data_IF_107715051012
#
_entry.id   IF_107715051012
#
_cell.length_a   1.000
_cell.length_b   1.000
_cell.length_c   1.000
_cell.angle_alpha   90.00
_cell.angle_beta   90.00
_cell.angle_gamma   90.00
#
_symmetry.space_group_name_H-M   'P 1'
#
loop_
_entity.id
_entity.type
_entity.pdbx_description
1 polymer ?
#
# COMPACT_ATOMS: atom_id res chain seq x y z
N UNK A 1 -23.70 38.50 -46.86
CA UNK A 1 -24.06 36.92 -45.85
C UNK A 1 -22.47 36.64 -45.95
N UNK A 2 -21.70 36.31 -45.02
CA UNK A 2 -21.56 35.34 -43.88
C UNK A 2 -22.68 33.86 -44.14
N UNK A 3 -22.02 32.63 -43.92
CA UNK A 3 -21.32 31.44 -43.16
C UNK A 3 -21.35 30.54 -44.01
N UNK A 4 -20.21 29.87 -44.29
CA UNK A 4 -19.29 29.62 -43.68
C UNK A 4 -18.14 28.80 -43.72
N UNK A 5 -16.27 28.72 -43.50
CA UNK A 5 -15.20 27.97 -44.02
C UNK A 5 -14.79 26.95 -43.17
N UNK A 6 -14.22 26.35 -42.95
CA UNK A 6 -13.39 25.38 -42.34
C UNK A 6 -14.12 24.78 -41.41
N UNK A 7 -14.16 23.57 -41.22
CA UNK A 7 -14.42 22.23 -40.39
C UNK A 7 -13.36 21.26 -40.81
N UNK A 8 -11.64 21.30 -40.94
CA UNK A 8 -11.17 20.44 -41.17
C UNK A 8 -9.55 20.20 -40.99
N UNK A 9 -9.88 20.50 -39.45
CA UNK A 9 -8.18 21.08 -38.86
C UNK A 9 -7.85 20.83 -37.29
N UNK A 10 -7.82 19.84 -36.36
CA UNK A 10 -8.06 19.76 -35.54
C UNK A 10 -7.12 18.63 -34.56
N UNK A 11 -6.60 17.65 -35.50
CA UNK A 11 -5.86 16.38 -35.26
C UNK A 11 -4.26 16.54 -34.88
N UNK A 12 -3.79 17.97 -35.07
CA UNK A 12 -2.32 17.85 -35.30
C UNK A 12 -1.33 19.16 -34.82
N UNK A 13 -2.13 19.32 -33.09
CA UNK A 13 -1.55 20.68 -32.63
C UNK A 13 -1.79 20.04 -31.06
N UNK A 14 -1.11 18.87 -30.93
CA UNK A 14 -0.11 18.45 -29.54
C UNK A 14 1.25 17.70 -29.84
N UNK A 15 2.22 18.38 -30.45
CA UNK A 15 3.20 17.56 -30.13
C UNK A 15 4.03 18.41 -28.85
N UNK A 16 4.00 18.65 -28.22
CA UNK A 16 4.86 18.48 -26.87
C UNK A 16 4.23 18.18 -25.09
N UNK A 17 3.78 16.87 -24.60
CA UNK A 17 3.75 16.59 -23.59
C UNK A 17 3.92 15.09 -23.07
N UNK A 18 5.43 14.77 -24.15
CA UNK A 18 5.94 13.49 -23.69
C UNK A 18 6.72 13.60 -22.17
N UNK A 19 5.67 12.99 -21.51
CA UNK A 19 6.35 13.34 -19.94
C UNK A 19 5.32 13.05 -18.91
N UNK A 20 3.49 13.14 -19.53
CA UNK A 20 2.79 12.71 -18.82
C UNK A 20 2.14 11.11 -19.54
N UNK A 21 3.09 10.24 -19.74
CA UNK A 21 2.58 9.00 -20.29
C UNK A 21 1.14 8.74 -19.34
N UNK A 22 0.33 7.93 -20.03
CA UNK A 22 -1.13 7.82 -19.52
C UNK A 22 -1.10 6.95 -17.99
N UNK A 23 -1.12 8.07 -16.68
CA UNK A 23 -1.20 6.68 -15.62
C UNK A 23 -2.81 6.18 -15.53
N UNK A 24 -2.54 5.04 -16.26
CA UNK A 24 -3.52 3.99 -15.95
C UNK A 24 -4.42 4.16 -15.04
N UNK A 25 -6.01 4.01 -15.27
CA UNK A 25 -6.97 4.10 -14.05
C UNK A 25 -6.75 2.99 -13.41
N UNK A 26 -7.04 2.85 -11.80
CA UNK A 26 -6.14 2.17 -10.81
C UNK A 26 -4.75 1.67 -10.79
N UNK A 27 -3.89 2.73 -11.02
CA UNK A 27 -2.57 2.48 -10.92
C UNK A 27 -2.21 3.18 -9.51
N UNK A 28 -3.02 3.72 -9.01
CA UNK A 28 -2.95 4.14 -7.57
C UNK A 28 -3.48 2.99 -6.25
N UNK A 29 -3.47 1.81 -6.82
CA UNK A 29 -3.50 0.67 -5.96
C UNK A 29 -2.33 0.02 -5.50
N UNK A 30 -1.21 0.10 -6.00
CA UNK A 30 0.13 0.03 -6.10
C UNK A 30 1.10 1.36 -5.24
N UNK A 31 0.12 2.46 -5.14
CA UNK A 31 0.55 3.11 -4.06
C UNK A 31 0.65 3.03 -2.64
N UNK A 32 1.74 2.75 -1.73
CA UNK A 32 1.79 2.70 -0.51
C UNK A 32 0.63 4.03 0.34
N UNK A 33 -0.41 2.89 1.31
CA UNK A 33 -0.94 3.63 1.64
C UNK A 33 -1.21 4.54 2.91
N UNK A 34 -0.03 3.52 3.32
CA UNK A 34 0.04 3.78 4.95
C UNK A 34 1.65 3.99 5.70
N UNK A 35 1.64 5.17 6.23
CA UNK A 35 3.09 5.65 6.84
C UNK A 35 4.43 4.66 7.36
N UNK A 36 3.71 3.87 7.63
CA UNK A 36 4.35 3.18 8.27
C UNK A 36 5.15 1.94 7.59
N UNK A 37 4.72 1.15 6.62
CA UNK A 37 5.20 0.77 5.37
C UNK A 37 5.90 1.33 4.43
N UNK A 38 5.48 3.14 3.91
CA UNK A 38 6.17 3.97 3.06
C UNK A 38 7.51 4.51 3.68
N UNK A 39 7.31 4.06 5.19
CA UNK A 39 8.98 4.69 5.70
C UNK A 39 9.87 3.35 5.42
N UNK A 40 9.22 2.33 4.92
CA UNK A 40 9.96 1.12 4.96
C UNK A 40 9.95 0.90 3.28
N UNK A 41 10.07 1.78 2.12
CA UNK A 41 9.99 1.76 0.98
C UNK A 41 8.74 0.51 0.21
N UNK A 42 7.61 0.86 1.32
CA UNK A 42 6.42 0.10 0.36
C UNK A 42 6.37 -1.40 1.35
N UNK A 43 7.54 -1.82 2.12
CA UNK A 43 7.66 -3.65 2.40
C UNK A 43 6.49 -3.29 3.61
N UNK A 44 5.71 -4.69 3.34
CA UNK A 44 4.30 -4.84 4.34
C UNK A 44 3.65 -6.15 4.27
N UNK A 45 4.07 -6.79 3.39
CA UNK A 45 3.63 -8.23 2.91
C UNK A 45 3.79 -9.46 3.95
N UNK A 46 4.83 -9.39 4.64
CA UNK A 46 5.31 -10.16 5.90
C UNK A 46 5.02 -9.72 6.81
N UNK A 47 5.28 -8.40 7.20
CA UNK A 47 5.70 -7.71 8.57
C UNK A 47 3.79 -8.18 9.21
N UNK A 48 4.09 -8.31 10.59
CA UNK A 48 3.05 -8.46 11.34
C UNK A 48 2.78 -7.56 12.72
N UNK A 49 3.36 -6.07 12.79
CA UNK A 49 3.43 -5.27 13.73
C UNK A 49 2.48 -4.14 13.03
N UNK A 50 2.13 -4.28 11.91
CA UNK A 50 1.38 -3.41 11.30
C UNK A 50 -0.32 -3.54 11.39
N UNK A 51 -1.07 -4.75 12.16
CA UNK A 51 -2.01 -5.14 12.00
C UNK A 51 -3.46 -4.35 11.57
N UNK A 52 -3.19 -3.16 11.79
CA UNK A 52 -4.35 -1.76 11.30
C UNK A 52 -3.89 -1.36 9.86
N UNK A 53 -3.15 -1.68 9.12
CA UNK A 53 -2.72 -1.11 8.02
C UNK A 53 -2.28 -2.23 7.26
N UNK A 54 -2.28 -3.40 7.41
CA UNK A 54 -2.20 -4.85 7.17
C UNK A 54 -2.96 -5.40 5.89
N UNK A 55 -4.32 -4.60 5.85
CA UNK A 55 -5.19 -4.88 5.26
C UNK A 55 -5.14 -4.43 3.53
N UNK A 56 -4.51 -3.43 3.53
CA UNK A 56 -3.84 -3.46 2.30
C UNK A 56 -2.76 -3.69 1.65
N UNK A 57 -1.66 -4.59 2.45
CA UNK A 57 -0.99 -4.95 2.03
C UNK A 57 -1.11 -6.89 1.64
N UNK A 58 -0.89 -7.64 3.07
CA UNK A 58 -1.31 -8.88 3.53
C UNK A 58 -2.08 -8.93 4.65
N UNK A 59 -3.77 -9.23 4.51
CA UNK A 59 -4.38 -9.07 5.51
C UNK A 59 -4.39 -10.56 6.30
N UNK A 60 -3.84 -11.87 6.11
CA UNK A 60 -3.08 -12.83 6.39
C UNK A 60 -1.96 -12.95 7.30
N UNK A 61 -1.53 -11.67 7.35
CA UNK A 61 -0.59 -11.18 8.81
C UNK A 61 -0.95 -10.65 9.87
N UNK A 62 -2.15 -10.05 9.93
CA UNK A 62 -3.25 -10.02 11.00
C UNK A 62 -3.45 -10.83 12.25
N UNK A 63 -3.50 -11.97 11.96
CA UNK A 63 -3.71 -13.30 12.60
C UNK A 63 -2.39 -13.57 13.45
N UNK A 64 -1.31 -12.97 13.29
CA UNK A 64 0.01 -13.00 13.94
C UNK A 64 0.48 -11.77 14.95
N UNK A 65 -0.61 -10.97 14.28
CA UNK A 65 -0.39 -9.30 15.59
C UNK A 65 -0.30 -9.39 17.05
N UNK A 66 -0.03 -8.79 17.61
CA UNK A 66 -0.19 -8.97 19.11
C UNK A 66 -1.27 -8.40 19.46
N UNK A 67 -2.24 -7.21 18.95
CA UNK A 67 -3.45 -6.51 19.08
C UNK A 67 -4.53 -7.12 19.07
N UNK A 68 -5.38 -7.26 19.55
CA UNK A 68 -6.89 -7.54 19.32
C UNK A 68 -7.74 -6.70 17.85
N UNK A 69 -7.36 -5.70 18.19
CA UNK A 69 -8.35 -4.90 17.11
C UNK A 69 -7.42 -3.11 16.95
N UNK A 70 -7.48 -2.32 16.20
CA UNK A 70 -6.93 -1.95 15.90
C UNK A 70 -8.03 -0.85 14.44
N UNK A 71 -8.07 0.36 14.40
CA UNK A 71 -8.33 1.56 13.69
C UNK A 71 -6.79 2.21 13.35
N UNK A 72 -7.26 2.72 11.72
CA UNK A 72 -5.56 3.19 11.01
C UNK A 72 -6.30 4.68 10.36
N UNK A 73 -6.18 5.90 10.21
CA UNK A 73 -6.06 6.58 8.95
C UNK A 73 -4.71 7.15 8.77
N UNK A 74 -4.83 7.29 7.73
CA UNK A 74 -2.98 7.54 7.01
C UNK A 74 -3.86 8.63 5.58
N UNK A 75 -3.01 9.87 5.05
CA UNK A 75 -2.62 10.52 4.60
C UNK A 75 -1.19 10.84 3.64
N UNK A 76 -1.66 10.55 2.65
CA UNK A 76 -0.19 10.82 2.01
C UNK A 76 -0.39 12.14 0.70
N UNK A 77 0.56 12.95 0.71
CA UNK A 77 0.64 13.98 -0.07
C UNK A 77 1.44 13.64 -1.57
N UNK A 78 1.50 13.30 -2.76
CA UNK A 78 2.39 12.47 -3.60
C UNK A 78 2.61 14.00 -4.52
N UNK A 79 3.83 13.85 -4.98
CA UNK A 79 4.20 14.76 -6.22
C UNK A 79 3.88 16.26 -5.92
N UNK A 80 3.52 16.50 -4.81
CA UNK A 80 2.83 18.17 -4.59
C UNK A 80 1.19 18.23 -5.48
N UNK A 81 1.01 17.63 -6.08
CA UNK A 81 -0.70 17.44 -6.76
C UNK A 81 -1.47 16.68 -6.60
N UNK A 82 -1.08 15.45 -6.34
CA UNK A 82 -1.82 14.10 -5.74
C UNK A 82 -2.29 14.58 -4.06
N UNK A 83 -3.23 13.34 -4.13
CA UNK A 83 -3.54 13.13 -2.64
C UNK A 83 -3.91 11.61 -2.29
N UNK A 84 -4.10 10.61 -1.23
CA UNK A 84 -4.32 9.55 -1.04
C UNK A 84 -4.66 9.53 0.37
N UNK A 85 -5.47 9.14 0.72
CA UNK A 85 -6.73 9.11 2.10
C UNK A 85 -6.65 7.67 2.03
N UNK A 86 -6.51 7.03 3.27
CA UNK A 86 -6.66 5.73 3.40
C UNK A 86 -7.37 5.64 5.11
N UNK A 87 -7.54 4.35 4.88
CA UNK A 87 -8.63 4.29 6.46
C UNK A 87 -8.84 2.92 6.93
N UNK A 88 -8.36 1.91 8.24
CA UNK A 88 -8.51 1.26 8.07
C UNK A 88 -9.32 -0.13 9.35
N UNK A 89 -9.63 -0.78 9.78
CA UNK A 89 -9.86 -1.92 10.89
C UNK A 89 -10.00 -2.99 10.87
N UNK A 90 -9.35 -3.90 11.89
CA UNK A 90 -8.96 -4.97 12.12
C UNK A 90 -9.80 -5.20 13.25
N UNK A 91 -10.58 -6.37 13.57
CA UNK A 91 -10.62 -7.11 14.86
C UNK A 91 -10.77 -8.28 14.78
N UNK A 92 -9.98 -9.56 15.47
CA UNK A 92 -9.28 -10.67 15.93
C UNK A 92 -10.19 -11.15 16.62
N UNK A 93 -10.96 -12.22 16.52
CA UNK A 93 -12.01 -12.89 16.99
C UNK A 93 -11.39 -14.23 17.65
N UNK A 94 -11.95 -14.57 19.28
CA UNK A 94 -11.70 -15.04 20.31
C UNK A 94 -10.55 -15.07 21.14
N UNK A 95 -10.83 -15.80 22.01
CA UNK A 95 -9.39 -15.85 22.65
C UNK A 95 -8.36 -16.08 22.04
N UNK A 96 -8.44 -16.73 21.36
CA UNK A 96 -7.27 -17.94 20.35
C UNK A 96 -6.78 -16.64 19.00
N UNK A 97 -7.49 -15.68 18.98
CA UNK A 97 -7.33 -15.16 17.70
C UNK A 97 -7.05 -15.51 16.25
N UNK A 98 -7.55 -16.87 16.67
CA UNK A 98 -7.34 -17.13 14.94
C UNK A 98 -8.02 -17.24 14.10
N UNK A 99 -8.73 -16.04 13.98
CA UNK A 99 -9.48 -15.47 12.42
C UNK A 99 -9.78 -14.30 12.89
N UNK A 100 -10.28 -13.65 12.06
CA UNK A 100 -11.09 -11.96 12.13
C UNK A 100 -11.22 -11.76 10.84
N UNK A 101 -11.77 -10.15 11.12
CA UNK A 101 -12.37 -9.79 9.75
C UNK A 101 -11.45 -7.99 10.02
N UNK A 102 -10.89 -7.65 8.56
CA UNK A 102 -10.58 -6.03 8.68
C UNK A 102 -11.63 -5.77 7.19
N UNK A 103 -11.33 -4.22 7.15
CA UNK A 103 -11.97 -3.16 6.38
C UNK A 103 -11.45 -2.15 6.32
N UNK A 104 -11.03 -2.12 5.12
CA UNK A 104 -10.05 -0.97 4.06
C UNK A 104 -10.99 0.17 3.30
N UNK A 105 -10.48 1.31 3.37
CA UNK A 105 -10.82 2.55 2.59
C UNK A 105 -9.81 2.97 1.92
N UNK A 106 -10.11 3.64 1.08
CA UNK A 106 -9.02 4.52 0.09
C UNK A 106 -9.47 5.43 -0.83
N UNK A 107 -9.32 6.79 -0.80
CA UNK A 107 -9.63 7.60 -1.62
C UNK A 107 -8.38 8.55 -2.18
N UNK A 108 -8.14 8.31 -3.59
CA UNK A 108 -6.72 8.82 -4.15
C UNK A 108 -7.52 10.44 -4.87
N UNK A 109 -7.21 11.24 -4.83
CA UNK A 109 -7.54 12.52 -5.56
C UNK A 109 -6.83 12.74 -6.62
N UNK A 110 -7.01 12.72 -8.21
CA UNK A 110 -6.30 13.60 -8.97
C UNK A 110 -6.00 15.34 -8.55
N UNK A 111 -4.35 15.47 -9.42
CA UNK A 111 -4.61 17.29 -9.93
C UNK A 111 -5.90 17.48 -10.29
N UNK A 112 -6.07 18.98 -10.41
CA UNK A 112 -7.44 19.80 -10.75
C UNK A 112 -7.39 19.50 -12.37
N UNK A 113 -8.46 19.04 -13.18
CA UNK A 113 -8.57 19.06 -14.69
C UNK A 113 -8.84 20.45 -14.94
N UNK A 114 -9.02 21.30 -15.33
CA UNK A 114 -9.98 22.22 -15.66
C UNK A 114 -10.34 22.57 -14.03
N UNK A 115 -11.71 22.44 -13.43
CA UNK A 115 -11.94 23.17 -12.60
C UNK A 115 -12.69 22.08 -11.61
N UNK A 116 -12.89 20.43 -12.50
CA UNK A 116 -12.90 19.37 -11.18
C UNK A 116 -11.50 18.48 -11.17
N UNK A 117 -11.83 17.94 -10.06
CA UNK A 117 -10.78 16.84 -9.44
C UNK A 117 -11.19 15.67 -10.01
N UNK A 118 -11.15 14.89 -10.74
CA UNK A 118 -11.06 13.69 -10.75
C UNK A 118 -10.45 12.92 -9.51
N UNK A 119 -11.55 11.54 -8.90
CA UNK A 119 -10.84 10.51 -7.75
C UNK A 119 -11.51 9.51 -8.30
N UNK A 120 -10.75 8.30 -8.06
CA UNK A 120 -10.84 7.13 -7.53
C UNK A 120 -11.07 6.56 -5.74
N UNK A 121 -12.35 5.81 -5.40
CA UNK A 121 -11.88 5.41 -3.82
C UNK A 121 -12.37 3.98 -4.55
N UNK A 122 -11.61 2.91 -3.20
CA UNK A 122 -12.41 1.45 -3.31
C UNK A 122 -12.50 1.26 -1.94
N UNK A 123 -13.39 0.71 -1.81
CA UNK A 123 -13.46 -0.08 -0.45
C UNK A 123 -13.56 -2.08 0.02
N UNK A 124 -12.84 -1.92 0.90
CA UNK A 124 -12.43 -3.23 1.23
C UNK A 124 -12.60 -4.20 2.20
N UNK A 125 -12.65 -5.35 2.08
CA UNK A 125 -13.58 -6.50 3.34
C UNK A 125 -12.52 -7.45 3.30
N UNK A 126 -11.61 -7.74 4.62
CA UNK A 126 -10.84 -8.93 4.56
C UNK A 126 -11.26 -9.84 5.52
N UNK A 127 -11.29 -11.13 4.94
CA UNK A 127 -11.37 -12.19 5.94
C UNK A 127 -10.12 -13.20 5.56
N UNK A 128 -9.65 -12.92 7.25
CA UNK A 128 -8.49 -13.59 7.36
C UNK A 128 -8.44 -15.32 8.63
N UNK A 129 -7.72 -16.36 8.25
CA UNK A 129 -7.63 -17.26 9.68
C UNK A 129 -6.42 -18.08 9.53
N UNK A 130 -6.10 -18.28 10.62
CA UNK A 130 -5.20 -19.83 10.89
C UNK A 130 -5.68 -20.96 10.46
N UNK A 131 -5.18 -21.37 9.35
CA UNK A 131 -5.36 -22.92 9.05
C UNK A 131 -4.87 -24.23 9.54
N UNK A 132 -3.08 -23.54 9.93
CA UNK A 132 -2.12 -24.37 10.97
C UNK A 132 -1.79 -23.68 11.84
N UNK A 133 -0.67 -24.15 12.92
CA UNK A 133 -0.49 -23.44 14.04
C UNK A 133 0.58 -22.64 13.46
N UNK A 134 1.27 -22.21 12.31
CA UNK A 134 2.16 -21.15 11.59
C UNK A 134 1.62 -20.66 10.78
N UNK A 135 0.35 -20.95 10.11
CA UNK A 135 0.02 -20.75 8.75
C UNK A 135 -1.49 -19.72 8.60
N UNK A 136 -1.47 -18.78 8.32
CA UNK A 136 -2.51 -17.81 8.23
C UNK A 136 -2.90 -17.53 6.62
N UNK A 137 -4.24 -18.35 6.28
CA UNK A 137 -4.81 -17.16 4.73
C UNK A 137 -5.61 -16.29 4.81
N UNK A 138 -5.50 -15.18 3.93
CA UNK A 138 -6.55 -14.09 3.65
C UNK A 138 -7.14 -14.37 2.20
N UNK A 139 -8.65 -14.08 2.41
CA UNK A 139 -9.37 -13.47 1.23
C UNK A 139 -9.81 -11.87 1.45
N UNK A 140 -9.42 -10.85 0.75
CA UNK A 140 -10.18 -9.38 0.67
C UNK A 140 -10.76 -9.16 -0.79
N UNK A 141 -11.69 -8.69 -0.62
CA UNK A 141 -12.58 -8.56 -1.10
C UNK A 141 -12.97 -6.83 -1.85
N UNK A 142 -12.41 -6.49 -3.33
CA UNK A 142 -12.02 -4.95 -3.16
C UNK A 142 -13.38 -4.60 -3.95
N UNK A 143 -14.03 -3.37 -4.12
CA UNK A 143 -15.03 -3.38 -4.75
C UNK A 143 -14.33 -1.52 -5.17
N UNK A 144 -13.93 -1.49 -6.30
CA UNK A 144 -13.43 0.03 -7.18
C UNK A 144 -14.33 1.32 -7.60
N UNK A 145 -14.38 2.59 -7.24
CA UNK A 145 -15.20 3.07 -8.07
C UNK A 145 -14.89 4.32 -8.62
N UNK A 146 -14.53 5.08 -9.73
CA UNK A 146 -14.11 5.67 -10.48
C UNK A 146 -14.66 7.21 -11.34
N UNK A 147 -14.13 7.91 -10.94
CA UNK A 147 -15.09 8.80 -11.82
C UNK A 147 -13.86 10.25 -12.42
N UNK A 148 -13.84 9.80 -13.66
CA UNK A 148 -13.13 10.99 -14.29
C UNK A 148 -13.44 12.47 -14.37
N UNK A 149 -14.99 12.70 -14.85
CA UNK A 149 -15.07 14.04 -15.25
C UNK A 149 -16.34 14.29 -14.35
N UNK A 150 -16.86 15.33 -13.96
CA UNK A 150 -18.14 16.47 -13.27
C UNK A 150 -19.48 15.31 -14.11
N UNK A 151 -19.58 15.69 -15.30
CA UNK A 151 -20.53 14.74 -16.33
C UNK A 151 -20.27 13.43 -17.14
N UNK A 152 -19.54 12.56 -16.06
CA UNK A 152 -19.14 10.96 -16.96
C UNK A 152 -19.50 10.39 -15.74
N UNK A 153 -20.05 9.72 -16.52
CA UNK A 153 -21.02 7.77 -15.67
C UNK A 153 -19.70 7.52 -15.00
N UNK A 154 -19.94 7.62 -13.30
CA UNK A 154 -19.05 6.74 -12.31
C UNK A 154 -18.49 5.14 -12.80
N UNK A 155 -17.63 4.67 -13.04
CA UNK A 155 -17.00 3.20 -13.86
C UNK A 155 -16.33 2.64 -12.44
N UNK A 156 -17.35 1.25 -12.29
CA UNK A 156 -17.00 0.31 -11.31
C UNK A 156 -16.49 -1.12 -11.62
N UNK A 157 -15.47 -1.25 -10.37
CA UNK A 157 -14.87 -2.62 -11.11
C UNK A 157 -14.72 -3.32 -9.49
N UNK A 158 -14.74 -4.71 -9.50
CA UNK A 158 -14.30 -5.87 -8.46
C UNK A 158 -13.40 -6.39 -8.36
N UNK A 159 -12.90 -6.83 -7.40
CA UNK A 159 -11.66 -7.74 -7.73
C UNK A 159 -11.34 -8.64 -6.22
N UNK A 160 -10.55 -9.38 -6.37
CA UNK A 160 -10.37 -10.43 -5.41
C UNK A 160 -8.69 -10.52 -4.68
N UNK A 161 -8.25 -9.84 -3.68
CA UNK A 161 -6.78 -10.63 -3.65
C UNK A 161 -6.66 -11.89 -2.14
N UNK A 162 -6.20 -12.74 -2.60
CA UNK A 162 -5.56 -14.01 -1.92
C UNK A 162 -4.35 -13.59 -1.20
N UNK A 163 -4.36 -13.92 0.47
CA UNK A 163 -2.96 -14.12 1.25
C UNK A 163 -2.47 -14.82 1.78
N UNK A 164 -1.37 -15.37 2.19
CA UNK A 164 -0.64 -16.41 3.06
C UNK A 164 0.29 -15.94 3.80
N UNK A 165 0.58 -16.04 5.10
CA UNK A 165 1.67 -16.25 5.49
C UNK A 165 2.15 -16.83 6.68
N UNK A 166 3.55 -17.49 6.75
CA UNK A 166 3.66 -18.84 7.75
C UNK A 166 4.68 -17.03 8.73
N UNK A 167 4.60 -17.68 9.78
CA UNK A 167 5.34 -16.95 11.07
C UNK A 167 5.68 -17.96 11.72
N UNK A 168 7.03 -18.08 12.40
CA UNK A 168 8.17 -18.72 13.31
C UNK A 168 8.83 -17.89 14.12
N UNK A 169 8.97 -18.23 15.13
CA UNK A 169 10.08 -17.92 16.13
C UNK A 169 11.35 -18.75 15.70
N UNK A 170 12.51 -18.40 16.14
CA UNK A 170 13.59 -18.56 16.01
C UNK A 170 14.53 -19.07 17.63
N UNK A 171 15.14 -20.04 17.04
CA UNK A 171 16.04 -20.26 18.76
C UNK A 171 17.25 -19.61 18.89
N UNK A 172 16.98 -17.74 18.12
CA UNK A 172 17.86 -17.10 19.02
C UNK A 172 17.73 -15.32 19.79
N UNK A 173 17.97 -14.84 20.41
CA UNK A 173 17.74 -14.33 21.47
C UNK A 173 16.88 -14.59 22.52
N UNK A 174 17.46 -15.75 23.34
CA UNK A 174 16.28 -16.63 23.73
C UNK A 174 14.65 -16.85 23.62
N UNK A 175 14.42 -17.09 22.12
CA UNK A 175 13.24 -17.85 21.41
C UNK A 175 12.79 -16.83 20.91
N UNK A 176 13.17 -15.37 21.25
CA UNK A 176 12.35 -14.52 21.08
C UNK A 176 12.35 -13.50 20.05
N UNK A 177 13.56 -13.74 19.23
CA UNK A 177 14.01 -13.19 17.49
C UNK A 177 12.66 -13.98 16.47
N UNK A 178 11.80 -13.39 15.54
CA UNK A 178 11.11 -14.41 14.78
C UNK A 178 11.21 -13.78 13.00
N UNK A 179 10.61 -14.71 12.49
CA UNK A 179 10.57 -14.63 10.86
C UNK A 179 9.33 -14.43 10.62
N UNK A 180 8.88 -14.09 9.60
CA UNK A 180 7.27 -14.77 8.62
C UNK A 180 8.48 -14.47 7.29
N UNK A 181 7.22 -15.22 6.51
CA UNK A 181 7.31 -14.72 4.54
C UNK A 181 5.83 -14.87 4.51
N UNK A 182 5.37 -13.80 3.60
CA UNK A 182 4.33 -13.68 3.12
C UNK A 182 4.22 -13.89 1.67
N UNK A 183 3.09 -14.62 1.81
CA UNK A 183 2.69 -14.34 -0.47
C UNK A 183 1.26 -13.59 -0.19
N UNK A 184 1.05 -13.09 -1.55
CA UNK A 184 -0.25 -12.35 -2.13
C UNK A 184 -0.09 -12.39 -3.48
N UNK A 185 -1.01 -12.24 -4.07
CA UNK A 185 -2.11 -12.45 -5.50
C UNK A 185 -2.75 -11.80 -5.33
N UNK A 186 -3.01 -10.20 -5.89
CA UNK A 186 -3.38 -8.95 -5.76
C UNK A 186 -4.33 -8.65 -7.23
N UNK A 187 -5.26 -7.59 -7.10
CA UNK A 187 -6.14 -7.04 -7.79
C UNK A 187 -6.61 -7.96 -8.60
N UNK A 188 -6.73 -9.70 -8.97
CA UNK A 188 -7.20 -10.07 -9.57
C UNK A 188 -8.57 -10.19 -9.42
N UNK A 189 -9.00 -9.26 -10.93
CA UNK A 189 -10.73 -9.15 -11.00
C UNK A 189 -11.16 -8.32 -12.19
N UNK A 190 -12.10 -7.99 -12.46
CA UNK A 190 -12.55 -6.95 -13.38
C UNK A 190 -11.96 -5.88 -14.22
N UNK A 191 -11.51 -5.43 -14.94
CA UNK A 191 -11.27 -4.11 -15.68
C UNK A 191 -11.92 -2.91 -15.70
N UNK A 192 -11.12 -2.09 -14.84
CA UNK A 192 -11.96 -0.72 -14.57
C UNK A 192 -11.74 0.16 -16.09
N UNK A 193 -12.73 0.63 -16.78
CA UNK A 193 -12.76 1.25 -17.57
C UNK A 193 -12.39 0.83 -19.13
N UNK A 194 -12.40 -0.38 -18.81
CA UNK A 194 -11.87 -1.10 -20.11
C UNK A 194 -10.22 -1.51 -20.42
N UNK A 195 -9.92 -0.72 -18.96
CA UNK A 195 -8.28 -1.31 -18.74
C UNK A 195 -7.59 -2.31 -17.57
N UNK A 196 -6.84 -2.92 -17.77
CA UNK A 196 -6.83 -4.10 -16.44
C UNK A 196 -6.23 -3.59 -14.99
N UNK A 197 -6.77 -4.09 -14.96
CA UNK A 197 -5.96 -3.79 -12.83
C UNK A 197 -4.91 -4.02 -12.68
N UNK A 198 -3.56 -3.46 -11.64
CA UNK A 198 -2.61 -3.86 -11.65
C UNK A 198 -2.80 -5.21 -10.29
N UNK A 199 -2.38 -6.73 -11.43
CA UNK A 199 -2.82 -7.80 -10.74
C UNK A 199 -1.26 -8.11 -10.81
N UNK A 200 -1.21 -8.26 -9.44
CA UNK A 200 -0.17 -8.73 -9.14
C UNK A 200 0.85 -10.01 -7.85
N UNK A 201 1.81 -10.43 -8.10
CA UNK A 201 2.32 -11.42 -7.07
C UNK A 201 3.37 -10.82 -6.71
N UNK A 202 3.08 -10.94 -4.99
CA UNK A 202 3.96 -10.72 -3.89
C UNK A 202 4.87 -11.91 -3.02
N UNK A 203 5.85 -11.59 -2.93
CA UNK A 203 6.72 -12.41 -2.11
C UNK A 203 7.32 -12.07 -1.15
N UNK A 204 7.01 -11.48 0.36
CA UNK A 204 7.96 -11.43 1.57
C UNK A 204 8.43 -11.85 2.36
N UNK A 205 9.22 -11.45 3.31
CA UNK A 205 10.40 -12.15 4.02
C UNK A 205 10.52 -10.31 5.05
N UNK A 206 9.75 -11.15 6.33
CA UNK A 206 10.72 -10.35 7.86
C UNK A 206 11.17 -11.04 8.45
N UNK A 207 11.92 -10.24 9.41
CA UNK A 207 12.94 -10.35 10.28
C UNK A 207 12.32 -9.58 11.78
N UNK A 208 12.26 -10.11 12.86
CA UNK A 208 12.20 -9.43 14.14
C UNK A 208 12.97 -9.56 14.78
N UNK A 209 14.05 -9.13 15.65
CA UNK A 209 15.18 -8.97 16.30
C UNK A 209 15.11 -8.10 17.67
N UNK A 210 14.56 -8.24 18.60
CA UNK A 210 14.39 -7.78 20.00
C UNK A 210 15.98 -8.00 20.53
N UNK A 211 16.44 -7.31 20.71
CA UNK A 211 17.88 -7.24 21.21
C UNK A 211 17.45 -7.25 23.08
N UNK A 212 16.29 -6.21 23.00
CA UNK A 212 15.79 -6.12 24.54
C UNK A 212 14.23 -5.48 24.80
N UNK A 213 13.50 -5.33 25.58
CA UNK A 213 11.94 -5.64 26.05
C UNK A 213 11.90 -4.23 25.23
N UNK A 214 12.94 -3.64 25.28
CA UNK A 214 12.95 -1.93 24.96
C UNK A 214 13.85 -1.74 23.41
N UNK A 215 14.00 -2.81 23.08
CA UNK A 215 15.08 -2.07 21.23
C UNK A 215 14.48 -3.49 20.50
N UNK A 216 13.70 -2.97 19.70
CA UNK A 216 13.78 -4.23 18.23
C UNK A 216 14.08 -3.63 16.83
N UNK A 217 14.67 -4.32 16.55
CA UNK A 217 15.07 -3.84 14.88
C UNK A 217 14.36 -5.18 13.85
N UNK A 218 13.22 -4.60 13.20
CA UNK A 218 13.00 -5.17 12.21
C UNK A 218 13.84 -5.28 10.79
N UNK A 219 13.59 -6.36 10.04
CA UNK A 219 14.28 -6.14 8.68
C UNK A 219 12.87 -6.58 7.43
N UNK A 220 12.70 -6.11 7.00
CA UNK A 220 11.86 -6.62 5.42
C UNK A 220 12.17 -6.16 4.38
N UNK A 221 12.02 -7.52 3.20
CA UNK A 221 12.18 -7.72 2.07
C UNK A 221 11.05 -8.00 1.35
N UNK A 222 10.26 -7.30 0.22
CA UNK A 222 9.46 -7.56 -0.49
C UNK A 222 9.69 -7.50 -2.61
N UNK A 223 9.23 -8.67 -2.92
CA UNK A 223 8.98 -8.77 -4.25
C UNK A 223 7.86 -8.73 -4.94
N UNK A 224 7.79 -7.46 -5.89
CA UNK A 224 6.19 -7.57 -6.16
C UNK A 224 6.08 -7.76 -7.80
N UNK A 225 5.46 -8.61 -8.75
CA UNK A 225 5.74 -8.96 -9.88
C UNK A 225 3.99 -8.26 -10.41
N UNK A 226 4.17 -7.43 -11.24
CA UNK A 226 3.26 -6.81 -12.31
C UNK A 226 2.45 -8.13 -13.29
N UNK A 227 1.88 -8.41 -13.50
CA UNK A 227 0.86 -9.83 -14.52
C UNK A 227 0.81 -8.52 -15.92
N UNK A 228 0.26 -7.39 -15.92
CA UNK A 228 -0.47 -7.07 -16.87
C UNK A 228 0.15 -6.62 -18.06
N UNK A 229 0.66 -6.76 -19.13
CA UNK A 229 1.48 -6.27 -20.38
C UNK A 229 1.93 -4.85 -20.63
N UNK A 230 1.21 -4.25 -20.18
CA UNK A 230 1.12 -2.55 -20.44
C UNK A 230 1.98 -1.93 -19.17
N UNK A 231 2.17 -2.51 -17.78
CA UNK A 231 2.58 -2.21 -16.45
C UNK A 231 3.49 -3.72 -16.36
N UNK A 232 4.19 -4.35 -16.94
CA UNK A 232 4.49 -5.57 -16.70
C UNK A 232 5.80 -5.80 -15.96
N UNK A 233 6.59 -5.33 -15.06
CA UNK A 233 7.54 -5.37 -14.39
C UNK A 233 7.58 -5.82 -12.95
N UNK A 234 9.09 -6.31 -12.36
CA UNK A 234 9.07 -6.73 -11.03
C UNK A 234 9.81 -5.07 -10.13
N UNK A 235 9.36 -5.35 -9.19
CA UNK A 235 9.34 -4.12 -7.89
C UNK A 235 10.21 -4.93 -6.96
N UNK A 236 10.88 -4.27 -6.48
CA UNK A 236 11.49 -5.06 -5.23
C UNK A 236 11.55 -3.83 -3.42
N UNK A 237 11.12 -4.00 -2.90
CA UNK A 237 11.34 -2.89 -1.54
C UNK A 237 12.16 -3.77 -0.55
N UNK A 238 13.69 -2.90 0.29
CA UNK A 238 13.89 -3.36 1.30
C UNK A 238 13.59 -2.43 2.62
N UNK A 239 13.58 -2.60 3.24
CA UNK A 239 13.13 -2.06 4.66
C UNK A 239 13.46 -2.07 6.07
N UNK A 240 13.75 -1.37 6.96
CA UNK A 240 14.07 -1.11 8.29
C UNK A 240 13.70 -0.62 9.56
N UNK A 241 13.15 -1.06 10.11
CA UNK A 241 12.29 -0.39 11.49
C UNK A 241 13.31 -0.89 13.12
N UNK A 242 13.59 0.24 13.49
CA UNK A 242 14.20 0.15 14.89
C UNK A 242 13.55 1.09 15.53
N UNK A 243 12.93 0.37 16.57
CA UNK A 243 11.96 0.42 18.06
C UNK A 243 13.21 1.13 18.99
N UNK A 244 13.03 2.02 19.63
CA UNK A 244 14.07 2.43 20.63
C UNK A 244 13.30 3.11 22.34
N UNK A 245 13.78 2.56 23.07
CA UNK A 245 13.08 2.95 24.57
C UNK A 245 11.70 2.83 24.40
N UNK A 246 10.79 1.96 23.60
CA UNK A 246 9.64 1.15 23.20
C UNK A 246 8.57 2.06 22.70
N UNK A 247 9.21 3.58 22.90
CA UNK A 247 8.27 4.54 22.37
C UNK A 247 8.68 5.15 20.98
N UNK A 248 10.05 5.34 20.60
CA UNK A 248 10.47 5.93 19.67
C UNK A 248 10.58 5.11 18.42
N UNK A 249 10.03 5.10 17.07
CA UNK A 249 10.46 4.27 16.42
C UNK A 249 11.08 5.44 15.01
N UNK A 250 12.22 4.96 14.76
CA UNK A 250 12.86 5.02 13.04
C UNK A 250 13.10 4.00 11.88
N UNK A 251 13.07 4.26 10.85
CA UNK A 251 12.79 3.57 9.57
C UNK A 251 13.42 4.22 8.44
N UNK A 252 14.03 3.00 7.85
CA UNK A 252 14.59 3.48 6.51
C UNK A 252 14.54 2.51 5.43
N UNK A 253 13.94 2.76 4.35
CA UNK A 253 13.95 1.36 3.06
C UNK A 253 14.28 2.16 1.84
N UNK A 254 14.72 1.43 0.76
CA UNK A 254 15.08 1.31 -0.59
C UNK A 254 13.85 0.81 -1.62
N UNK A 255 13.40 1.46 -2.58
CA UNK A 255 12.31 0.72 -3.56
C UNK A 255 13.14 0.42 -4.94
N UNK A 256 13.34 -0.66 -5.21
CA UNK A 256 13.96 -0.72 -6.68
C UNK A 256 12.47 -1.19 -7.59
N UNK A 257 12.66 -0.58 -8.09
CA UNK A 257 11.61 -0.63 -9.99
C UNK A 257 11.74 0.01 -11.11
N UNK A 258 11.05 -0.18 -11.90
CA UNK A 258 11.01 0.14 -13.47
C UNK A 258 10.82 1.62 -13.50
N UNK A 259 11.52 2.72 -14.41
CA UNK A 259 11.61 4.05 -14.29
C UNK A 259 10.61 4.23 -14.99
N UNK A 260 9.88 3.20 -15.86
CA UNK A 260 9.27 3.76 -17.40
C UNK A 260 7.70 2.88 -17.23
N UNK A 261 7.83 1.74 -16.55
CA UNK A 261 6.71 1.24 -16.25
C UNK A 261 6.07 1.48 -14.75
N UNK A 262 6.62 2.12 -13.71
CA UNK A 262 6.50 2.38 -12.45
C UNK A 262 6.82 3.61 -11.82
N UNK A 263 6.44 3.23 -10.45
CA UNK A 263 6.96 4.09 -9.51
C UNK A 263 8.54 4.44 -9.43
N UNK A 264 9.89 3.74 -10.28
CA UNK A 264 10.92 3.87 -10.40
C UNK A 264 11.74 3.55 -9.00
N UNK A 265 12.97 4.25 -8.58
CA UNK A 265 13.72 4.01 -7.74
C UNK A 265 13.49 5.01 -6.76
N UNK A 266 13.55 4.86 -5.20
CA UNK A 266 13.71 6.10 -4.43
C UNK A 266 13.86 4.86 -3.32
N UNK A 267 14.73 6.04 -2.16
CA UNK A 267 14.66 5.63 -0.68
C UNK A 267 13.62 6.73 -0.13
N UNK A 268 13.74 5.99 1.24
CA UNK A 268 12.24 6.19 2.16
C UNK A 268 12.99 6.23 3.98
N UNK A 269 12.64 7.63 4.17
CA UNK A 269 12.90 7.44 5.39
C UNK A 269 11.15 7.75 6.70
N UNK A 270 11.29 7.34 7.68
CA UNK A 270 10.29 7.37 8.40
C UNK A 270 10.71 7.62 9.90
N UNK A 271 9.65 8.12 10.83
CA UNK A 271 9.60 8.13 11.88
C UNK A 271 8.46 7.88 12.88
N UNK A 272 8.16 7.39 14.06
CA UNK A 272 7.24 7.07 14.51
C UNK A 272 7.12 7.51 16.09
N UNK A 273 6.01 7.36 16.76
CA UNK A 273 5.49 7.53 18.62
C UNK A 273 4.82 6.23 18.59
N UNK A 274 5.16 5.29 19.60
CA UNK A 274 4.01 4.42 19.48
C UNK A 274 3.65 4.57 21.33
N UNK A 275 2.40 5.23 21.45
CA UNK A 275 2.19 5.43 23.35
C UNK A 275 0.92 4.86 23.41
N UNK A 276 0.69 3.36 23.57
CA UNK A 276 -0.52 2.85 23.61
C UNK A 276 -1.83 3.74 24.55
N UNK A 277 -2.83 3.65 23.79
CA UNK A 277 -3.14 2.91 22.74
C UNK A 277 -3.20 3.66 20.94
N UNK A 278 -2.13 4.48 21.61
CA UNK A 278 -2.02 5.19 19.99
C UNK A 278 -0.46 5.08 19.63
N UNK A 279 -0.75 4.75 18.14
CA UNK A 279 0.62 4.93 17.41
C UNK A 279 0.62 6.55 16.36
N UNK A 280 1.24 6.89 15.66
CA UNK A 280 1.38 7.68 15.25
C UNK A 280 2.76 7.99 13.95
N UNK A 281 2.77 7.91 13.11
CA UNK A 281 3.77 7.43 12.39
C UNK A 281 3.97 8.75 10.72
N UNK A 282 4.96 8.99 10.40
CA UNK A 282 5.64 10.04 9.57
C UNK A 282 6.53 9.33 8.74
N UNK A 283 6.51 9.60 7.27
CA UNK A 283 7.28 8.74 6.38
C UNK A 283 7.48 9.53 5.54
N UNK A 284 8.82 10.30 4.49
CA UNK A 284 8.88 11.11 3.52
C UNK A 284 9.87 10.26 2.30
N UNK A 285 9.54 10.63 1.11
CA UNK A 285 10.46 9.42 0.06
C UNK A 285 11.44 10.47 -0.70
N UNK A 286 12.33 10.25 -0.58
CA UNK A 286 14.33 10.63 -1.08
C UNK A 286 13.84 9.81 -2.74
N UNK A 287 13.51 10.60 -3.77
CA UNK A 287 13.55 10.72 -5.28
C UNK A 287 14.26 11.35 -5.89
N UNK A 288 14.60 10.73 -6.83
CA UNK A 288 15.08 11.74 -7.94
C UNK A 288 14.41 12.72 -8.75
N UNK A 289 14.61 13.76 -9.66
CA UNK A 289 13.73 15.07 -9.88
C UNK A 289 12.58 14.07 -10.71
N UNK A 290 12.82 13.10 -11.62
CA UNK A 290 11.75 12.44 -12.67
C UNK A 290 11.04 11.47 -11.73
N UNK A 291 11.01 10.67 -10.59
CA UNK A 291 10.51 9.87 -10.02
C UNK A 291 8.90 9.92 -9.09
N UNK A 292 7.75 9.93 -9.55
CA UNK A 292 6.85 10.07 -9.40
C UNK A 292 6.68 10.19 -7.72
N UNK A 293 7.33 9.72 -6.92
CA UNK A 293 7.86 9.86 -5.71
C UNK A 293 8.43 11.00 -4.85
N UNK A 294 9.17 11.61 -5.93
CA UNK A 294 9.31 13.13 -5.46
C UNK A 294 8.73 13.92 -4.29
N UNK A 295 9.02 14.56 -3.54
CA UNK A 295 8.54 15.43 -2.32
C UNK A 295 7.05 14.52 -1.98
N UNK A 296 7.16 13.18 -2.06
CA UNK A 296 6.12 12.27 -1.44
C UNK A 296 6.44 12.19 0.28
N UNK A 297 5.32 12.54 0.81
CA UNK A 297 5.33 12.61 2.20
C UNK A 297 3.61 12.00 2.50
N UNK A 298 4.02 11.07 4.03
CA UNK A 298 2.75 10.45 4.49
C UNK A 298 2.90 10.80 5.98
N UNK A 299 1.38 10.70 6.70
CA UNK A 299 0.83 11.09 7.97
C UNK A 299 0.12 9.82 8.24
N UNK A 300 0.73 8.97 9.26
CA UNK A 300 -0.19 7.95 9.57
C UNK A 300 -0.74 8.06 11.45
N UNK A 301 -1.91 7.58 11.89
CA UNK A 301 -2.29 7.57 12.98
C UNK A 301 -3.20 6.33 13.29
N UNK A 302 -2.92 5.76 13.99
CA UNK A 302 -3.45 4.30 14.30
C UNK A 302 -3.92 4.57 15.90
N UNK A 303 -4.65 3.64 16.11
CA UNK A 303 -5.25 3.43 17.29
C UNK A 303 -5.46 1.45 17.82
N UNK A 304 -4.69 1.15 18.76
CA UNK A 304 -4.72 -0.18 18.89
C UNK A 304 -4.69 -0.92 19.66
N UNK A 305 -5.79 -1.86 20.31
CA UNK A 305 -6.28 -2.51 21.37
C UNK A 305 -5.95 -4.00 21.74
#
# INVERSE_FOLDING_TARGET
MKRVKHFLLASCLFPTLLGAQEMASAYFLELTPDAQSAGMAGTGLATTDNGSTAIFHNASTIAFSQEVMGASYSYAKINQDYALHSASLFYRIGREGIHGFAVGFRHFKDPKVLDYRPHIWDLEAAYFRNVAKNLSLSLTFRYLQAKAAENADSKNSVCLDFGATYYRNMALLDEMASWSIGFQAANLGKKLDGQKLPARLGLGGTIDLPFSIENRLQVALDFNYLLPSEIRHLQAGIGAEYNFLKYGVVRAGYHFGDKDKGVGNYGTLGCGINFWPIRADFSYALADKDCFMRRTWQLGVGIVF
#
